data_IF_118438307477
#
_entry.id   IF_118438307477
#
_cell.length_a   1.000
_cell.length_b   1.000
_cell.length_c   1.000
_cell.angle_alpha   90.00
_cell.angle_beta   90.00
_cell.angle_gamma   90.00
#
_symmetry.space_group_name_H-M   'P 1'
#
loop_
_entity.id
_entity.type
_entity.pdbx_description
1 polymer ?
#
# COMPACT_ATOMS: atom_id res chain seq x y z
N UNK A 1 14.18 -9.97 16.38
CA UNK A 1 12.90 -9.08 15.86
C UNK A 1 13.16 -8.36 14.63
N UNK A 2 12.58 -8.32 13.29
CA UNK A 2 12.41 -7.58 12.18
C UNK A 2 11.71 -6.29 12.50
N UNK A 3 12.29 -5.37 11.68
CA UNK A 3 11.74 -3.65 11.84
C UNK A 3 11.65 -3.86 9.87
N UNK A 4 10.09 -3.31 9.71
CA UNK A 4 10.05 -3.05 8.06
C UNK A 4 10.52 -1.64 8.17
N UNK A 5 11.40 -1.40 7.01
CA UNK A 5 11.55 0.28 6.26
C UNK A 5 10.89 0.44 5.21
N UNK A 6 10.19 1.24 4.93
CA UNK A 6 9.18 1.83 3.69
C UNK A 6 8.71 3.01 3.50
N UNK A 7 8.65 3.10 2.52
CA UNK A 7 8.17 4.41 2.02
C UNK A 7 7.41 5.40 1.94
N UNK A 8 7.06 6.86 1.96
CA UNK A 8 5.85 7.36 2.07
C UNK A 8 3.99 6.74 1.82
N UNK A 9 4.44 5.67 0.82
CA UNK A 9 2.83 5.03 0.30
C UNK A 9 2.92 4.02 0.86
N UNK A 10 4.01 3.54 2.18
CA UNK A 10 3.77 2.44 3.13
C UNK A 10 4.70 1.09 2.33
N UNK A 11 5.11 1.02 0.75
CA UNK A 11 5.82 -0.06 0.13
C UNK A 11 7.31 -0.22 0.97
N UNK A 12 7.74 -1.27 1.32
CA UNK A 12 8.37 -1.94 2.30
C UNK A 12 9.36 -1.83 1.18
N UNK A 13 10.44 -1.58 1.31
CA UNK A 13 11.64 -1.43 0.62
C UNK A 13 13.35 -2.23 1.52
N UNK A 14 12.93 -2.73 2.72
CA UNK A 14 13.87 -2.64 3.47
C UNK A 14 13.51 -4.25 4.56
N UNK A 15 14.23 -5.06 5.19
CA UNK A 15 13.90 -5.46 6.40
C UNK A 15 15.10 -5.48 6.86
N UNK A 16 15.26 -4.92 8.17
CA UNK A 16 16.40 -4.81 9.23
C UNK A 16 15.94 -6.02 10.51
N UNK A 17 17.15 -6.48 11.36
CA UNK A 17 17.06 -7.12 12.40
C UNK A 17 17.07 -5.97 13.59
N UNK A 18 17.15 -5.60 14.83
CA UNK A 18 17.41 -5.54 16.26
C UNK A 18 18.88 -4.54 15.90
N UNK A 19 19.79 -4.85 15.02
CA UNK A 19 21.01 -4.12 15.09
C UNK A 19 21.12 -3.27 14.13
N UNK A 20 20.09 -3.33 13.33
CA UNK A 20 20.04 -2.13 11.92
C UNK A 20 20.94 -3.40 10.91
N UNK A 21 20.70 -4.27 10.57
CA UNK A 21 21.57 -5.29 9.70
C UNK A 21 20.46 -5.16 8.67
N UNK A 22 20.77 -5.20 7.35
CA UNK A 22 20.00 -5.87 6.59
C UNK A 22 19.46 -6.92 6.32
N UNK A 23 18.70 -7.34 6.51
CA UNK A 23 18.16 -8.89 5.89
C UNK A 23 17.63 -9.20 4.41
N UNK A 24 16.47 -8.51 4.42
CA UNK A 24 16.22 -8.37 2.78
C UNK A 24 15.53 -6.84 2.34
N UNK A 25 15.95 -6.95 0.73
CA UNK A 25 15.63 -5.55 0.29
C UNK A 25 14.63 -5.99 -0.71
N UNK A 26 14.01 -4.90 -1.12
CA UNK A 26 12.79 -4.99 -2.02
C UNK A 26 12.61 -3.40 -2.58
N UNK A 27 12.62 -4.27 -4.10
CA UNK A 27 12.15 -2.91 -5.59
C UNK A 27 11.28 -3.18 -5.82
N UNK A 28 10.54 -2.13 -6.68
CA UNK A 28 9.00 -2.01 -6.84
C UNK A 28 9.38 -1.14 -8.45
N UNK A 29 8.33 -2.02 -9.29
CA UNK A 29 8.09 -0.82 -10.73
C UNK A 29 7.33 0.70 -10.15
N UNK A 30 6.87 0.95 -11.32
CA UNK A 30 5.80 2.24 -10.68
C UNK A 30 4.25 1.83 -10.53
N UNK A 31 4.15 0.40 -11.11
CA UNK A 31 2.95 -0.34 -10.34
C UNK A 31 2.68 -1.70 -9.51
N UNK A 32 4.25 -1.62 -8.82
CA UNK A 32 4.35 -2.79 -8.53
C UNK A 32 5.08 -3.79 -8.41
N UNK A 33 5.43 -4.04 -9.35
CA UNK A 33 6.16 -4.93 -9.89
C UNK A 33 7.82 -5.34 -9.09
N UNK A 34 7.38 -6.61 -8.26
CA UNK A 34 8.50 -6.78 -7.56
C UNK A 34 9.70 -7.12 -7.80
N UNK A 35 10.29 -7.01 -6.84
CA UNK A 35 12.01 -7.74 -7.15
C UNK A 35 13.04 -7.88 -5.91
N UNK A 36 12.88 -8.96 -5.54
CA UNK A 36 13.56 -9.37 -3.91
C UNK A 36 15.15 -9.37 -3.97
N UNK A 37 15.44 -9.37 -3.16
CA UNK A 37 17.10 -9.18 -2.75
C UNK A 37 17.45 -9.69 -1.46
N UNK A 38 18.52 -10.07 -1.25
CA UNK A 38 19.39 -10.83 -0.12
C UNK A 38 19.91 -9.26 0.47
N UNK A 39 20.16 -9.61 1.66
CA UNK A 39 20.63 -7.99 2.36
C UNK A 39 21.97 -7.93 2.10
N UNK A 40 22.69 -8.79 0.83
CA UNK A 40 23.50 -8.55 0.26
C UNK A 40 23.74 -8.16 -1.49
N UNK A 41 22.28 -8.18 -1.57
CA UNK A 41 22.06 -7.43 -3.32
C UNK A 41 22.00 -8.29 -3.88
N UNK A 42 21.65 -9.68 -3.70
CA UNK A 42 21.99 -10.62 -4.87
C UNK A 42 20.22 -11.19 -4.83
N UNK A 43 19.98 -11.40 -5.82
CA UNK A 43 18.45 -11.45 -6.64
C UNK A 43 18.17 -12.77 -6.27
N UNK A 44 16.65 -12.93 -5.49
CA UNK A 44 16.12 -13.73 -4.98
C UNK A 44 14.49 -14.31 -5.95
N UNK A 45 13.61 -15.51 -5.53
CA UNK A 45 12.86 -15.91 -6.31
C UNK A 45 11.74 -15.70 -4.82
N UNK A 46 12.23 -15.36 -3.73
CA UNK A 46 10.94 -15.57 -2.50
C UNK A 46 11.97 -14.97 -1.21
N UNK A 47 10.74 -14.68 -0.50
CA UNK A 47 11.38 -14.24 0.61
C UNK A 47 12.06 -15.58 1.52
N UNK A 48 13.00 -15.10 2.19
CA UNK A 48 13.82 -15.82 3.30
C UNK A 48 13.21 -15.63 4.59
N UNK A 49 12.98 -14.39 5.26
CA UNK A 49 12.14 -14.11 6.31
C UNK A 49 10.65 -14.08 6.48
N UNK A 50 9.99 -14.84 5.58
CA UNK A 50 8.54 -14.82 4.96
C UNK A 50 7.93 -13.90 5.44
N UNK A 51 8.17 -12.89 4.47
CA UNK A 51 7.31 -11.28 4.50
C UNK A 51 6.47 -11.39 3.59
N UNK A 52 5.30 -11.12 4.28
CA UNK A 52 3.85 -11.26 3.20
C UNK A 52 4.01 -9.72 2.85
N UNK A 53 4.58 -8.96 3.54
CA UNK A 53 3.65 -7.46 3.28
C UNK A 53 4.91 -6.45 2.48
N UNK A 54 4.59 -6.06 1.29
CA UNK A 54 5.03 -5.41 0.44
C UNK A 54 4.99 -3.79 -0.43
N UNK A 55 4.37 -4.16 -1.35
CA UNK A 55 3.91 -3.13 -2.08
C UNK A 55 2.56 -2.34 -1.43
N UNK A 56 2.76 -0.60 -1.11
CA UNK A 56 1.78 0.03 -0.41
C UNK A 56 0.93 -0.45 0.93
N UNK A 57 2.29 -1.47 1.68
CA UNK A 57 2.10 -2.52 2.70
C UNK A 57 1.02 -3.57 2.57
N UNK A 58 0.75 -4.55 1.46
CA UNK A 58 -0.16 -4.89 1.05
C UNK A 58 0.12 -6.26 0.96
N UNK A 59 -0.86 -7.16 1.47
CA UNK A 59 -0.04 -9.00 1.41
C UNK A 59 0.18 -9.40 0.06
N UNK A 60 1.13 -9.66 -0.45
CA UNK A 60 1.57 -10.48 -1.73
C UNK A 60 1.29 -11.93 -1.49
N UNK A 61 0.54 -12.42 -1.97
CA UNK A 61 0.81 -13.88 -3.10
C UNK A 61 2.05 -14.14 -3.17
N UNK A 62 2.69 -14.82 -3.15
CA UNK A 62 3.99 -15.33 -4.28
C UNK A 62 3.79 -16.57 -5.23
N UNK A 63 2.59 -17.59 -5.00
CA UNK A 63 2.29 -18.15 -5.95
C UNK A 63 1.29 -18.21 -7.03
N UNK A 64 0.63 -16.94 -6.57
CA UNK A 64 -0.47 -16.13 -7.64
C UNK A 64 0.17 -14.88 -8.02
N UNK A 65 1.51 -14.48 -7.41
CA UNK A 65 1.69 -13.16 -8.02
C UNK A 65 1.06 -11.78 -8.11
N UNK A 66 -0.02 -12.11 -6.89
CA UNK A 66 -1.13 -10.56 -6.53
C UNK A 66 -0.99 -9.78 -4.93
N UNK A 67 -1.55 -9.08 -5.39
CA UNK A 67 -1.61 -8.42 -4.37
C UNK A 67 -2.82 -8.43 -3.60
N UNK A 68 -2.92 -8.60 -2.32
CA UNK A 68 -4.29 -8.41 -1.52
C UNK A 68 -4.63 -7.48 -1.05
N UNK A 69 -5.81 -6.81 -1.88
CA UNK A 69 -5.93 -5.35 -1.56
C UNK A 69 -7.76 -5.45 -0.63
N UNK A 70 -8.19 -6.35 -0.26
CA UNK A 70 -8.69 -6.37 0.74
C UNK A 70 -10.43 -6.76 -0.09
N UNK A 71 -10.55 -5.87 -0.76
CA UNK A 71 -12.29 -5.92 -1.43
C UNK A 71 -11.82 -6.63 -3.06
N UNK A 72 -10.45 -6.32 -3.33
CA UNK A 72 -10.15 -6.72 -4.23
C UNK A 72 -8.57 -7.96 -4.24
N UNK A 73 -8.49 -8.19 -5.55
CA UNK A 73 -7.12 -8.53 -5.74
C UNK A 73 -6.58 -7.76 -6.58
N UNK A 74 -5.35 -7.43 -6.39
CA UNK A 74 -4.53 -6.77 -7.69
C UNK A 74 -3.39 -7.10 -8.40
N UNK A 75 -3.21 -7.17 -9.79
CA UNK A 75 -2.39 -7.46 -10.77
C UNK A 75 -1.29 -6.73 -10.70
N UNK A 76 0.43 -6.63 -10.40
CA UNK A 76 1.18 -5.67 -11.07
C UNK A 76 1.66 -5.73 -11.99
N UNK A 77 1.42 -6.88 -12.61
CA UNK A 77 2.06 -7.15 -13.97
C UNK A 77 1.15 -6.77 -14.83
N UNK A 78 -0.08 -6.77 -14.78
CA UNK A 78 -1.42 -6.31 -15.92
C UNK A 78 -1.61 -4.42 -15.38
N UNK A 79 -0.96 -3.93 -14.43
CA UNK A 79 -1.08 -2.83 -13.84
C UNK A 79 -2.66 -2.88 -13.41
N UNK A 80 -3.43 -3.87 -12.52
CA UNK A 80 -4.95 -3.45 -12.55
C UNK A 80 -5.70 -4.37 -11.39
N UNK A 81 -6.75 -3.98 -10.77
CA UNK A 81 -7.66 -5.40 -10.48
C UNK A 81 -8.21 -6.14 -10.93
N UNK A 82 -8.21 -7.57 -10.58
CA UNK A 82 -8.76 -8.72 -11.29
C UNK A 82 -10.43 -8.77 -10.89
N UNK A 83 -11.18 -8.05 -10.27
CA UNK A 83 -12.56 -8.16 -10.02
C UNK A 83 -13.01 -6.37 -10.41
N UNK A 84 -14.60 -6.33 -10.71
CA UNK A 84 -14.89 -4.77 -10.81
C UNK A 84 -14.76 -4.46 -9.42
N UNK A 85 -14.99 -2.73 -9.05
CA UNK A 85 -14.83 -2.52 -7.75
C UNK A 85 -16.50 -2.46 -7.15
N UNK A 86 -16.06 -3.22 -6.17
CA UNK A 86 -17.87 -3.03 -5.38
C UNK A 86 -18.63 -1.61 -5.17
N UNK A 87 -18.06 -0.53 -5.46
CA UNK A 87 -18.66 1.05 -5.39
C UNK A 87 -18.30 1.46 -6.44
N UNK A 88 -18.63 0.34 -7.87
CA UNK A 88 -18.49 0.96 -9.42
C UNK A 88 -17.90 2.18 -9.79
N UNK A 89 -18.64 3.05 -10.55
CA UNK A 89 -18.12 4.11 -10.97
C UNK A 89 -17.50 5.15 -9.98
N UNK A 90 -17.92 4.85 -8.79
CA UNK A 90 -17.60 5.83 -7.97
C UNK A 90 -16.31 5.79 -6.92
N UNK A 91 -15.55 4.73 -7.49
CA UNK A 91 -14.29 4.76 -7.36
C UNK A 91 -12.91 4.90 -8.63
N UNK A 92 -13.56 4.89 -9.57
CA UNK A 92 -12.93 5.31 -10.91
C UNK A 92 -14.14 5.82 -11.87
N UNK A 93 -13.97 7.00 -12.62
CA UNK A 93 -14.95 7.38 -13.31
C UNK A 93 -15.26 6.91 -14.29
N UNK A 94 -14.31 6.29 -15.47
CA UNK A 94 -13.86 5.66 -16.44
C UNK A 94 -13.96 4.04 -16.27
N UNK A 95 -13.01 4.18 -15.58
CA UNK A 95 -12.72 2.37 -15.60
C UNK A 95 -12.65 1.72 -14.69
N UNK A 96 -13.76 0.56 -13.97
CA UNK A 96 -13.96 -0.26 -12.88
C UNK A 96 -13.03 -1.19 -12.51
N UNK A 97 -11.58 -1.16 -12.88
CA UNK A 97 -10.78 -2.11 -12.98
C UNK A 97 -9.29 -1.22 -12.64
N UNK A 98 -9.66 0.04 -12.63
CA UNK A 98 -8.34 1.03 -12.34
C UNK A 98 -7.62 1.07 -11.53
N UNK A 99 -6.31 0.87 -11.19
CA UNK A 99 -5.39 0.96 -10.22
C UNK A 99 -5.38 2.40 -9.86
N UNK A 100 -5.41 3.06 -8.94
CA UNK A 100 -5.28 4.21 -8.64
C UNK A 100 -5.64 5.49 -9.61
N UNK A 101 -6.29 5.87 -10.47
CA UNK A 101 -6.44 6.56 -11.37
C UNK A 101 -5.36 6.52 -12.46
N UNK A 102 -4.26 5.56 -12.55
CA UNK A 102 -3.04 5.42 -13.27
C UNK A 102 -1.90 6.82 -12.82
N UNK A 103 -1.96 7.06 -11.53
CA UNK A 103 -1.24 7.64 -10.72
C UNK A 103 -0.60 6.89 -9.75
N UNK A 104 0.38 6.04 -9.66
CA UNK A 104 0.19 4.89 -8.77
C UNK A 104 1.62 5.42 -7.54
N UNK A 105 2.54 6.36 -8.06
CA UNK A 105 3.43 7.15 -7.56
C UNK A 105 3.14 7.76 -6.54
N UNK A 106 2.26 8.59 -6.60
CA UNK A 106 1.30 10.03 -5.69
C UNK A 106 0.32 9.40 -4.88
N UNK A 107 -0.27 8.17 -4.92
CA UNK A 107 -1.84 7.89 -4.61
C UNK A 107 -1.47 6.35 -3.55
N UNK A 108 -2.70 6.00 -2.91
CA UNK A 108 -2.74 4.75 -2.48
C UNK A 108 -4.11 4.27 -2.42
N UNK A 109 -4.60 2.89 -2.26
CA UNK A 109 -5.90 2.46 -2.27
C UNK A 109 -6.04 1.86 -0.87
N UNK A 110 -6.58 2.10 0.73
CA UNK A 110 -6.59 1.46 1.54
C UNK A 110 -7.61 0.46 1.78
N UNK A 111 -8.43 0.22 1.04
CA UNK A 111 -9.80 -0.91 1.01
C UNK A 111 -9.38 -1.66 -0.06
N UNK A 112 -9.08 -1.50 -1.09
CA UNK A 112 -9.33 -1.98 -2.96
C UNK A 112 -10.97 -1.61 -3.32
N UNK A 113 -10.50 -0.09 -2.93
CA UNK A 113 -11.88 0.56 -3.50
C UNK A 113 -12.17 2.21 -3.89
N UNK A 114 -10.98 2.79 -3.37
CA UNK A 114 -11.44 3.89 -3.06
C UNK A 114 -9.92 5.00 -3.34
N UNK A 115 -9.51 5.48 -4.10
CA UNK A 115 -7.70 6.03 -4.08
C UNK A 115 -7.92 7.48 -3.29
N UNK A 116 -6.55 7.64 -2.41
CA UNK A 116 -6.03 8.40 -1.63
C UNK A 116 -4.88 8.98 -2.28
N UNK A 117 -4.70 10.08 -2.54
CA UNK A 117 -3.71 10.98 -2.58
C UNK A 117 -3.02 10.78 -1.51
N UNK A 118 -1.32 11.17 -1.57
CA UNK A 118 -0.47 10.77 -0.53
C UNK A 118 0.05 12.56 -0.29
N UNK A 119 -0.33 13.08 -0.98
CA UNK A 119 0.50 14.39 -1.14
C UNK A 119 -1.00 15.24 -1.27
N UNK A 120 -1.52 16.09 0.10
CA UNK A 120 -2.65 16.63 0.45
C UNK A 120 -3.24 17.69 -0.24
N UNK A 121 -3.60 17.65 -1.25
CA UNK A 121 -4.13 18.39 -2.66
C UNK A 121 -5.19 17.91 -3.29
N UNK A 122 -6.50 17.81 -2.77
CA UNK A 122 -7.26 16.95 -3.65
C UNK A 122 -7.85 16.10 -4.00
N UNK A 123 -8.02 14.67 -2.53
CA UNK A 123 -9.15 13.73 -3.16
C UNK A 123 -10.57 14.21 -2.65
N UNK A 124 -11.80 13.71 -3.34
CA UNK A 124 -12.78 14.53 -2.71
C UNK A 124 -13.17 14.30 -1.33
N UNK A 125 -13.48 15.53 -0.61
CA UNK A 125 -13.80 16.32 0.72
C UNK A 125 -14.59 15.44 1.88
N UNK A 126 -14.64 14.34 0.88
CA UNK A 126 -16.31 13.92 2.19
C UNK A 126 -15.83 12.68 2.84
N UNK A 127 -14.45 11.82 2.64
CA UNK A 127 -14.80 10.66 3.62
C UNK A 127 -13.97 10.57 4.94
N UNK A 128 -13.17 11.69 5.05
CA UNK A 128 -12.55 11.77 6.81
C UNK A 128 -12.81 13.32 7.59
N UNK A 129 -13.63 13.75 6.53
CA UNK A 129 -13.83 15.44 7.25
C UNK A 129 -15.88 15.41 8.66
N UNK A 130 -15.81 13.76 8.89
CA UNK A 130 -16.85 13.90 10.34
C UNK A 130 -16.47 13.04 11.39
N UNK A 131 -15.40 13.10 12.05
CA UNK A 131 -15.18 12.72 13.26
C UNK A 131 -13.86 13.82 14.00
N UNK A 132 -13.82 15.22 14.02
CA UNK A 132 -13.24 16.24 15.23
C UNK A 132 -14.33 16.97 16.30
N UNK A 133 -15.40 16.15 16.68
CA UNK A 133 -15.64 16.73 17.96
C UNK A 133 -15.03 16.75 18.76
N UNK A 134 -14.13 17.93 18.96
CA UNK A 134 -13.04 18.39 19.96
C UNK A 134 -13.64 18.49 21.30
N UNK A 135 -13.58 17.25 21.79
CA UNK A 135 -14.15 17.19 23.22
C UNK A 135 -12.54 17.68 24.48
N UNK A 136 -12.71 19.16 24.40
CA UNK A 136 -11.78 19.93 25.22
C UNK A 136 -12.84 20.38 26.95
N UNK A 137 -12.38 18.87 27.42
CA UNK A 137 -12.85 19.58 28.92
C UNK A 137 -12.35 20.21 29.68
N UNK A 138 -12.77 21.48 29.79
CA UNK A 138 -12.19 22.50 30.80
C UNK A 138 -13.02 22.37 32.04
N UNK A 139 -12.39 21.89 32.78
CA UNK A 139 -11.72 21.71 34.82
C UNK A 139 -12.22 22.89 34.93
N UNK A 140 -13.48 23.50 35.29
CA UNK A 140 -14.05 24.38 36.33
C UNK A 140 -13.45 24.52 38.16
N UNK A 141 -12.64 25.80 37.78
CA UNK A 141 -12.02 26.24 39.48
C UNK A 141 -12.66 27.36 39.54
N UNK A 142 -13.16 27.56 40.73
CA UNK A 142 -13.45 29.07 40.96
C UNK A 142 -14.53 28.32 42.34
#
# INVERSE_FOLDING_TARGET
>A
MIHYVGTQQYSVTALTDSSGTIKERYAYDAYGGLSIFDGSGAARASTAEDNRYTYTGREYDDGLDLYHYRARMYDAMCGRFLSRDPIGFDGSLWNIYEFLDSTPLSSSDPNGTDRWVINGVTGPQNCMRRNTRRITSTILLL
#
